data_IF_501286128212
#
_entry.id   IF_501286128212
#
_cell.length_a   1.000
_cell.length_b   1.000
_cell.length_c   1.000
_cell.angle_alpha   90.00
_cell.angle_beta   90.00
_cell.angle_gamma   90.00
#
_symmetry.space_group_name_H-M   'P 1'
#
loop_
_entity.id
_entity.type
_entity.pdbx_description
1 polymer ?
#
# COMPACT_ATOMS: atom_id res chain seq x y z
N UNK A 1 -10.52 -4.25 11.90
CA UNK A 1 -10.07 -4.13 13.51
C UNK A 1 -10.89 -2.32 13.23
N UNK A 2 -10.09 -1.27 12.79
CA UNK A 2 -10.42 -0.26 13.01
C UNK A 2 -11.84 0.15 12.41
N UNK A 3 -12.74 -0.51 11.60
CA UNK A 3 -14.28 -0.68 10.74
C UNK A 3 -14.80 -1.90 11.65
N UNK A 4 -14.33 -2.07 12.58
CA UNK A 4 -15.25 -2.90 13.87
C UNK A 4 -15.15 -2.10 15.40
N UNK A 5 -14.74 -1.22 14.96
CA UNK A 5 -14.99 -0.19 16.43
C UNK A 5 -13.50 -0.33 17.35
N UNK A 6 -12.61 -1.14 17.10
CA UNK A 6 -11.52 -1.57 18.07
C UNK A 6 -10.69 -1.31 18.29
N UNK A 7 -10.32 0.13 17.65
CA UNK A 7 -9.37 1.43 17.97
C UNK A 7 -8.83 1.69 16.54
N UNK A 8 -7.61 2.71 17.15
CA UNK A 8 -7.12 3.74 15.52
C UNK A 8 -5.59 3.27 14.83
N UNK A 9 -5.27 3.52 13.69
CA UNK A 9 -4.56 2.30 13.16
C UNK A 9 -4.10 3.44 11.78
N UNK A 10 -2.49 4.07 11.88
CA UNK A 10 -2.06 4.61 10.89
C UNK A 10 -1.76 3.40 9.64
N UNK A 11 -2.43 3.92 8.80
CA UNK A 11 -2.59 3.14 7.27
C UNK A 11 -1.96 3.63 5.96
N UNK A 12 -1.51 3.26 5.36
CA UNK A 12 -1.48 3.63 3.96
C UNK A 12 -2.66 4.27 3.52
N UNK A 13 -2.53 5.21 2.94
CA UNK A 13 -4.11 5.44 1.75
C UNK A 13 -4.32 4.69 0.98
N UNK A 14 -3.36 3.76 0.06
CA UNK A 14 -3.81 2.87 -1.01
C UNK A 14 -4.75 1.71 -0.42
N UNK A 15 -4.34 1.54 0.60
CA UNK A 15 -5.07 0.55 1.30
C UNK A 15 -6.72 0.82 1.86
N UNK A 16 -6.79 2.54 2.55
CA UNK A 16 -8.01 2.72 2.38
C UNK A 16 -9.23 2.78 1.52
N UNK A 17 -7.96 3.68 -0.01
CA UNK A 17 -8.73 3.58 -1.43
C UNK A 17 -9.32 2.23 -1.83
N UNK A 18 -8.62 1.37 -1.57
CA UNK A 18 -9.11 -0.04 -2.35
C UNK A 18 -9.49 -1.17 -1.51
N UNK A 19 -10.17 -0.56 -0.08
CA UNK A 19 -11.03 -1.57 0.85
C UNK A 19 -12.44 -1.27 0.20
N UNK A 20 -13.24 -2.35 0.50
CA UNK A 20 -14.36 -2.52 -0.05
C UNK A 20 -15.28 -1.81 0.56
N UNK A 21 -16.69 -1.27 -0.15
CA UNK A 21 -17.68 0.21 0.62
C UNK A 21 -17.32 0.14 1.78
N UNK A 22 -18.20 -1.13 2.25
CA UNK A 22 -18.67 -1.54 3.79
C UNK A 22 -17.76 -1.14 4.67
N UNK A 23 -16.40 -0.96 4.63
CA UNK A 23 -15.25 -0.87 5.16
C UNK A 23 -14.94 0.51 5.38
N UNK A 24 -14.58 0.96 4.01
CA UNK A 24 -14.13 2.41 4.29
C UNK A 24 -15.34 3.47 4.66
N UNK A 25 -17.02 3.56 4.25
CA UNK A 25 -18.18 4.20 4.97
C UNK A 25 -18.11 3.64 7.22
N UNK A 26 -16.99 2.83 7.46
CA UNK A 26 -17.38 2.95 8.93
C UNK A 26 -15.98 2.90 9.43
N UNK A 27 -15.26 3.81 8.78
CA UNK A 27 -13.58 4.58 9.36
C UNK A 27 -13.99 6.05 9.30
N UNK A 28 -13.02 6.67 10.28
CA UNK A 28 -13.19 8.24 10.00
C UNK A 28 -12.06 8.66 10.09
N UNK A 29 -11.59 9.98 9.27
CA UNK A 29 -10.23 9.98 9.43
C UNK A 29 -9.73 11.10 10.34
N UNK A 30 -8.72 10.94 11.10
CA UNK A 30 -8.14 12.06 11.74
C UNK A 30 -7.37 13.27 11.43
N UNK A 31 -8.08 14.74 11.42
CA UNK A 31 -7.27 15.73 11.33
C UNK A 31 -6.33 16.16 12.39
N UNK A 32 -5.74 16.69 11.50
CA UNK A 32 -4.39 17.41 12.14
C UNK A 32 -3.24 16.64 13.25
N UNK A 33 -3.04 15.19 12.50
CA UNK A 33 -2.19 14.72 12.55
C UNK A 33 -0.95 14.65 12.24
N UNK A 34 0.27 14.72 12.99
CA UNK A 34 1.52 15.05 12.24
C UNK A 34 1.83 13.26 11.41
N UNK A 35 1.64 13.53 10.17
CA UNK A 35 2.06 12.06 9.32
C UNK A 35 3.63 11.86 9.62
N UNK A 36 3.77 10.44 9.53
CA UNK A 36 5.14 9.82 8.79
C UNK A 36 5.64 9.97 7.63
N UNK A 37 6.79 10.07 7.72
CA UNK A 37 7.05 10.02 5.91
C UNK A 37 7.11 8.39 5.35
N UNK A 38 6.36 8.79 4.10
CA UNK A 38 6.26 7.80 3.48
C UNK A 38 7.18 6.46 2.67
N UNK A 39 6.38 5.56 2.85
CA UNK A 39 7.29 3.96 2.56
C UNK A 39 7.53 4.15 1.43
N UNK A 40 8.66 3.62 0.91
CA UNK A 40 9.16 3.76 -0.57
C UNK A 40 8.82 2.27 -0.61
N UNK A 41 8.05 2.03 -2.16
CA UNK A 41 7.65 1.31 -2.65
C UNK A 41 8.59 0.47 -3.91
N UNK A 42 8.90 -0.60 -4.11
CA UNK A 42 10.28 -0.97 -4.88
C UNK A 42 9.53 -2.33 -5.70
N UNK A 43 9.75 -2.65 -6.55
CA UNK A 43 9.55 -4.35 -7.13
C UNK A 43 11.15 -4.70 -7.28
N UNK A 44 11.11 -6.26 -6.77
CA UNK A 44 12.47 -6.53 -6.41
C UNK A 44 12.40 -7.87 -7.50
N UNK A 45 13.03 -8.58 -7.88
CA UNK A 45 14.13 -9.72 -8.25
C UNK A 45 14.73 -10.60 -8.16
N UNK A 46 15.08 -12.11 -8.28
CA UNK A 46 16.20 -12.51 -7.94
C UNK A 46 17.14 -11.89 -9.13
N UNK A 47 18.52 -11.71 -8.84
CA UNK A 47 19.45 -11.40 -9.46
C UNK A 47 19.64 -12.28 -10.98
N UNK A 48 19.68 -13.53 -10.86
CA UNK A 48 19.48 -14.70 -11.62
C UNK A 48 18.30 -14.57 -12.54
N UNK A 49 17.60 -14.07 -12.21
CA UNK A 49 16.08 -13.88 -13.19
C UNK A 49 15.95 -12.80 -13.90
N UNK A 50 17.36 -11.95 -14.20
CA UNK A 50 17.14 -10.71 -14.89
C UNK A 50 17.30 -11.10 -15.94
N UNK A 51 17.79 -12.42 -16.68
CA UNK A 51 18.14 -12.19 -17.94
C UNK A 51 17.17 -13.08 -18.50
N UNK A 52 15.73 -13.68 -18.14
CA UNK A 52 14.96 -14.10 -18.41
C UNK A 52 14.20 -13.12 -18.91
N UNK A 53 13.16 -13.31 -20.29
CA UNK A 53 13.08 -12.09 -21.24
C UNK A 53 11.80 -11.25 -21.28
N UNK A 54 11.07 -12.19 -20.24
CA UNK A 54 9.73 -11.43 -19.88
C UNK A 54 9.89 -10.50 -18.39
N UNK A 55 10.81 -11.04 -17.59
CA UNK A 55 11.42 -10.04 -16.38
C UNK A 55 12.25 -9.05 -17.12
N UNK A 56 13.22 -9.18 -17.62
CA UNK A 56 13.53 -8.01 -18.72
C UNK A 56 13.08 -6.84 -19.10
N UNK A 57 12.18 -7.66 -19.80
CA UNK A 57 11.32 -6.50 -20.69
C UNK A 57 10.53 -5.63 -19.48
N UNK A 58 9.94 -6.65 -18.59
CA UNK A 58 8.86 -5.74 -17.33
C UNK A 58 10.08 -5.08 -16.30
N UNK A 59 11.07 -5.45 -16.24
CA UNK A 59 12.14 -4.46 -15.67
C UNK A 59 12.43 -3.16 -16.44
N UNK A 60 12.99 -3.15 -17.98
CA UNK A 60 13.08 -1.81 -18.49
C UNK A 60 11.77 -1.16 -18.05
N UNK A 61 10.83 -1.24 -18.03
CA UNK A 61 9.70 -0.31 -18.02
C UNK A 61 9.25 0.13 -16.73
N UNK A 62 9.90 -0.23 -15.29
CA UNK A 62 10.00 0.45 -14.34
C UNK A 62 11.09 1.68 -14.18
#
# INVERSE_FOLDING_TARGET
MVALGCGIALIPGVVVDNSPEPVRNRISQLENISMVEPFELGVCVQKKRLSDPLIEAFWRLL
#
